data_IF_360252288783
#
_entry.id   IF_360252288783
#
_cell.length_a   1.000
_cell.length_b   1.000
_cell.length_c   1.000
_cell.angle_alpha   90.00
_cell.angle_beta   90.00
_cell.angle_gamma   90.00
#
_symmetry.space_group_name_H-M   'P 1'
#
loop_
_entity.id
_entity.type
_entity.pdbx_description
1 polymer ?
#
# COMPACT_ATOMS: atom_id res chain seq x y z
N UNK A 1 11.35 -14.21 -29.01
CA UNK A 1 10.57 -13.40 -30.20
C UNK A 1 10.55 -11.94 -29.66
N UNK A 2 10.70 -11.87 -29.09
CA UNK A 2 10.99 -10.14 -28.57
C UNK A 2 12.49 -9.40 -28.66
N UNK A 3 13.64 -10.36 -28.32
CA UNK A 3 14.64 -10.42 -28.92
C UNK A 3 15.19 -9.89 -30.41
N UNK A 4 13.82 -10.92 -31.03
CA UNK A 4 14.78 -11.12 -32.63
C UNK A 4 13.75 -9.85 -33.41
N UNK A 5 12.93 -9.23 -32.78
CA UNK A 5 12.23 -8.13 -33.42
C UNK A 5 13.60 -6.57 -33.27
N UNK A 6 14.19 -6.60 -31.93
CA UNK A 6 15.02 -5.77 -31.80
C UNK A 6 16.09 -5.92 -33.04
N UNK A 7 16.46 -6.52 -32.94
CA UNK A 7 17.88 -6.95 -34.51
C UNK A 7 17.38 -6.89 -35.80
N UNK A 8 16.25 -6.93 -35.76
CA UNK A 8 15.45 -6.71 -37.59
C UNK A 8 15.53 -5.00 -37.47
N UNK A 9 15.28 -3.98 -36.37
CA UNK A 9 14.97 -2.44 -36.43
C UNK A 9 16.15 -2.08 -36.28
N UNK A 10 17.46 -2.44 -36.13
CA UNK A 10 19.16 -1.86 -36.09
C UNK A 10 19.67 -2.33 -37.71
N UNK A 11 19.27 -3.51 -38.10
CA UNK A 11 19.47 -3.70 -39.34
C UNK A 11 18.40 -2.50 -40.70
N UNK A 12 17.33 -2.70 -40.40
CA UNK A 12 16.80 -1.89 -41.16
C UNK A 12 17.12 -0.25 -41.35
N UNK A 13 17.28 0.43 -40.20
CA UNK A 13 18.15 1.86 -39.86
C UNK A 13 19.45 1.88 -41.05
N UNK A 14 20.23 1.26 -40.57
CA UNK A 14 21.62 1.31 -41.42
C UNK A 14 20.71 1.20 -43.02
N UNK A 15 20.63 0.46 -43.37
CA UNK A 15 20.33 0.20 -44.94
C UNK A 15 19.26 1.34 -45.50
N UNK A 16 18.59 2.00 -44.18
CA UNK A 16 17.53 3.20 -44.58
C UNK A 16 18.75 4.50 -45.41
N UNK A 17 19.97 4.41 -43.98
CA UNK A 17 20.95 5.63 -44.42
C UNK A 17 21.95 5.09 -45.39
N UNK A 18 22.15 4.05 -45.97
CA UNK A 18 23.17 3.52 -46.84
C UNK A 18 22.06 3.65 -48.17
N UNK A 19 20.82 3.63 -48.41
CA UNK A 19 20.30 4.10 -49.48
C UNK A 19 19.88 5.40 -49.65
N UNK A 20 19.65 6.34 -48.56
CA UNK A 20 19.86 8.03 -48.94
C UNK A 20 21.02 8.54 -49.55
N UNK A 21 21.97 7.43 -48.80
CA UNK A 21 23.49 8.13 -49.18
C UNK A 21 23.59 8.01 -50.77
N UNK A 22 23.16 6.75 -51.32
CA UNK A 22 23.67 6.79 -52.37
C UNK A 22 21.73 7.50 -53.78
N UNK A 23 21.29 7.99 -52.76
CA UNK A 23 20.54 9.01 -53.78
C UNK A 23 20.53 10.50 -53.90
N UNK A 24 22.18 10.95 -53.20
CA UNK A 24 22.12 12.37 -53.05
C UNK A 24 23.61 12.16 -53.83
N UNK A 25 23.57 12.22 -55.02
CA UNK A 25 25.22 12.82 -56.05
C UNK A 25 24.58 13.97 -56.95
N UNK A 26 24.47 15.28 -55.77
CA UNK A 26 24.66 17.06 -56.18
C UNK A 26 26.11 16.66 -56.81
N UNK A 27 26.85 17.08 -57.65
CA UNK A 27 27.52 17.60 -57.92
C UNK A 27 27.75 19.36 -57.70
N UNK A 28 28.34 19.65 -56.46
CA UNK A 28 28.53 20.83 -56.67
C UNK A 28 28.56 21.80 -55.12
N UNK A 29 27.98 20.94 -53.89
CA UNK A 29 28.01 21.91 -52.66
C UNK A 29 28.67 20.85 -51.89
N UNK A 30 29.70 21.06 -51.43
CA UNK A 30 29.89 20.26 -50.06
C UNK A 30 29.17 20.99 -49.04
N UNK A 31 27.87 20.46 -48.57
CA UNK A 31 26.79 20.43 -47.64
C UNK A 31 27.49 19.96 -46.63
N UNK A 32 28.18 20.39 -45.85
CA UNK A 32 28.95 20.06 -44.46
C UNK A 32 27.33 20.09 -43.50
N UNK A 33 26.35 18.77 -43.84
CA UNK A 33 25.10 18.61 -42.77
C UNK A 33 26.13 18.73 -41.53
N UNK A 34 25.89 19.63 -40.87
CA UNK A 34 26.26 19.52 -39.02
C UNK A 34 25.52 18.63 -38.74
N UNK A 35 25.88 17.91 -38.09
CA UNK A 35 25.35 16.77 -37.19
C UNK A 35 24.48 17.42 -36.21
N UNK A 36 23.35 16.74 -35.93
CA UNK A 36 21.86 17.24 -34.93
C UNK A 36 22.58 17.42 -33.90
N UNK A 37 23.15 18.86 -33.47
CA UNK A 37 23.13 18.84 -32.07
C UNK A 37 21.74 18.79 -30.71
N UNK A 38 21.67 17.64 -30.32
CA UNK A 38 20.21 17.69 -29.69
C UNK A 38 20.23 17.90 -28.81
N UNK A 39 21.79 18.25 -28.02
CA UNK A 39 21.79 18.51 -26.70
C UNK A 39 21.85 20.09 -26.15
N UNK A 40 22.44 21.00 -27.36
CA UNK A 40 22.23 22.52 -27.53
C UNK A 40 20.47 23.25 -27.71
N UNK A 41 19.84 22.07 -28.01
CA UNK A 41 18.20 22.21 -28.91
C UNK A 41 18.00 22.22 -27.62
N UNK A 42 17.92 20.99 -26.63
CA UNK A 42 17.11 20.86 -25.73
C UNK A 42 17.31 21.59 -24.33
N UNK A 43 18.51 22.03 -24.13
CA UNK A 43 19.30 23.04 -23.30
C UNK A 43 18.75 24.32 -23.65
N UNK A 44 18.36 25.13 -24.91
CA UNK A 44 17.82 25.90 -25.78
C UNK A 44 16.75 26.02 -24.94
N UNK A 45 15.26 25.02 -25.24
CA UNK A 45 14.21 25.23 -25.08
C UNK A 45 13.76 24.72 -23.66
N UNK A 46 14.50 24.25 -22.76
CA UNK A 46 14.45 23.63 -21.51
C UNK A 46 14.63 25.18 -20.73
N UNK A 47 15.40 25.98 -21.22
CA UNK A 47 16.00 27.52 -20.30
C UNK A 47 14.92 28.43 -20.52
N UNK A 48 14.27 28.38 -22.33
CA UNK A 48 12.94 29.63 -22.34
C UNK A 48 11.88 28.71 -21.50
N UNK A 49 11.37 27.59 -21.64
CA UNK A 49 10.17 27.25 -20.64
C UNK A 49 10.65 27.68 -19.47
N UNK A 50 11.65 27.57 -18.94
CA UNK A 50 11.98 28.07 -17.42
C UNK A 50 11.59 29.50 -16.92
N UNK A 51 12.31 29.93 -18.34
CA UNK A 51 12.31 31.86 -18.03
C UNK A 51 11.49 32.37 -18.43
N UNK A 52 10.30 32.07 -19.22
CA UNK A 52 8.70 32.20 -19.70
C UNK A 52 7.95 31.75 -19.34
N UNK A 53 7.88 31.24 -17.83
CA UNK A 53 7.33 30.51 -17.60
C UNK A 53 5.73 29.45 -17.91
N UNK A 54 6.70 28.85 -19.23
CA UNK A 54 5.90 28.27 -20.08
C UNK A 54 4.35 27.54 -19.33
N UNK A 55 5.26 26.48 -18.31
CA UNK A 55 4.12 25.55 -18.07
C UNK A 55 3.27 26.05 -16.43
N UNK A 56 3.49 27.03 -16.36
CA UNK A 56 2.95 28.06 -15.10
C UNK A 56 1.04 28.12 -15.20
N UNK A 57 0.73 27.38 -13.87
CA UNK A 57 -0.60 26.97 -13.82
C UNK A 57 -1.56 28.57 -13.06
N UNK A 58 -1.83 29.55 -14.10
CA UNK A 58 -2.50 30.56 -13.33
C UNK A 58 -3.37 30.60 -12.47
N UNK A 59 -3.35 31.05 -10.89
CA UNK A 59 -4.22 30.84 -10.29
C UNK A 59 -6.10 32.28 -10.71
N UNK A 60 -6.68 31.85 -10.36
CA UNK A 60 -8.00 31.91 -10.93
C UNK A 60 -8.05 32.68 -12.42
N UNK A 61 -7.29 31.71 -13.12
CA UNK A 61 -7.82 31.86 -14.95
C UNK A 61 -8.87 31.32 -15.00
N UNK A 62 -9.55 32.57 -16.24
CA UNK A 62 -11.06 32.46 -16.76
C UNK A 62 -10.73 31.10 -18.12
N UNK A 63 -9.34 30.67 -18.36
CA UNK A 63 -9.17 29.31 -19.15
C UNK A 63 -10.11 27.64 -18.25
N UNK A 64 -10.58 26.97 -18.95
CA UNK A 64 -10.86 25.59 -18.57
C UNK A 64 -9.98 24.73 -17.98
N UNK A 65 -9.99 24.64 -16.76
CA UNK A 65 -9.04 23.94 -16.02
C UNK A 65 -8.96 22.81 -16.26
N UNK A 66 -7.76 21.76 -16.32
CA UNK A 66 -7.15 20.96 -15.81
C UNK A 66 -6.11 19.97 -14.84
N UNK A 67 -6.16 19.40 -14.66
CA UNK A 67 -5.40 18.89 -13.43
C UNK A 67 -5.23 17.56 -14.13
N UNK A 68 -3.86 17.28 -14.10
CA UNK A 68 -2.62 16.43 -14.52
C UNK A 68 -2.49 15.76 -12.85
N UNK A 69 -2.47 15.27 -12.27
CA UNK A 69 -2.00 14.15 -10.99
C UNK A 69 -1.23 13.31 -11.81
N UNK A 70 0.38 13.52 -11.01
CA UNK A 70 1.49 12.51 -10.84
C UNK A 70 1.66 12.37 -9.32
N UNK A 71 1.65 10.46 -9.29
CA UNK A 71 2.88 10.47 -7.71
C UNK A 71 4.41 10.86 -8.13
N UNK A 72 4.45 11.48 -6.71
CA UNK A 72 5.80 12.56 -6.38
C UNK A 72 6.62 11.35 -5.81
N UNK A 73 7.79 11.40 -6.21
CA UNK A 73 8.85 10.45 -6.06
C UNK A 73 9.62 10.92 -4.72
N UNK A 74 10.13 9.20 -3.95
CA UNK A 74 10.65 9.51 -2.74
C UNK A 74 12.31 9.74 -3.20
N UNK A 75 12.82 11.05 -2.47
CA UNK A 75 14.04 11.26 -2.95
C UNK A 75 15.23 10.37 -1.87
N UNK A 76 14.82 9.13 -1.91
CA UNK A 76 15.72 8.27 -1.01
C UNK A 76 16.98 7.56 -1.69
N UNK A 77 16.76 7.69 -2.89
CA UNK A 77 18.08 7.33 -3.89
C UNK A 77 18.73 8.36 -4.48
N UNK A 78 20.04 7.45 -5.02
CA UNK A 78 20.63 8.51 -5.64
C UNK A 78 20.55 8.90 -7.22
N UNK A 79 18.70 8.72 -7.09
CA UNK A 79 18.24 9.28 -8.45
C UNK A 79 17.12 8.66 -9.05
N UNK A 80 16.40 8.65 -10.37
CA UNK A 80 15.26 8.43 -10.55
C UNK A 80 15.61 7.06 -11.17
N UNK A 81 14.92 6.02 -11.22
CA UNK A 81 14.56 4.60 -11.91
C UNK A 81 14.00 4.14 -13.03
N UNK A 82 14.24 3.93 -13.78
CA UNK A 82 13.17 3.70 -15.15
C UNK A 82 11.40 4.07 -14.85
N UNK A 83 11.30 3.53 -13.76
CA UNK A 83 9.94 3.05 -13.55
C UNK A 83 9.20 4.81 -13.75
N UNK A 84 9.65 5.70 -13.31
CA UNK A 84 9.50 7.20 -12.85
C UNK A 84 9.18 7.69 -13.96
N UNK A 85 10.15 7.61 -14.94
CA UNK A 85 9.68 8.41 -15.92
C UNK A 85 8.30 8.22 -17.45
N UNK A 86 8.35 6.80 -17.65
CA UNK A 86 6.78 5.68 -17.80
C UNK A 86 5.70 6.84 -17.61
N UNK A 87 5.58 6.95 -16.38
CA UNK A 87 4.11 7.52 -15.84
C UNK A 87 4.26 8.69 -16.20
N UNK A 88 4.98 9.54 -15.74
CA UNK A 88 5.25 10.82 -16.17
C UNK A 88 5.24 11.34 -17.52
N UNK A 89 5.62 10.54 -18.49
CA UNK A 89 5.64 10.71 -19.58
C UNK A 89 4.47 10.68 -20.45
N UNK A 90 3.56 9.78 -20.02
CA UNK A 90 2.17 9.44 -20.53
C UNK A 90 1.21 10.75 -20.12
N UNK A 91 1.65 11.28 -18.24
CA UNK A 91 1.00 12.35 -18.26
C UNK A 91 1.48 13.58 -18.87
N UNK A 92 2.48 14.07 -19.02
CA UNK A 92 3.24 15.21 -20.04
C UNK A 92 2.92 15.51 -21.12
N UNK A 93 2.32 14.21 -22.22
CA UNK A 93 1.49 13.82 -23.24
C UNK A 93 0.29 14.80 -23.18
N UNK A 94 -0.50 14.07 -22.35
CA UNK A 94 -1.72 14.88 -21.92
C UNK A 94 -1.85 16.09 -21.45
N UNK A 95 -1.13 16.46 -20.83
CA UNK A 95 -0.53 17.77 -19.81
C UNK A 95 -0.34 19.03 -21.29
N UNK A 96 0.72 18.48 -21.99
CA UNK A 96 1.21 19.36 -23.73
C UNK A 96 -0.11 19.59 -24.74
N UNK A 97 -1.39 18.12 -24.51
CA UNK A 97 -1.97 18.11 -25.16
C UNK A 97 -3.11 19.60 -24.76
N UNK A 98 -3.41 19.37 -23.95
CA UNK A 98 -4.49 20.53 -23.05
C UNK A 98 -3.80 21.67 -23.58
N UNK A 99 -2.74 22.04 -22.52
CA UNK A 99 -2.28 23.49 -23.17
C UNK A 99 -2.16 24.21 -24.33
N UNK A 100 -2.12 22.79 -25.38
CA UNK A 100 -2.48 23.59 -26.65
C UNK A 100 -3.82 23.27 -27.32
N UNK A 101 -4.76 22.94 -26.21
CA UNK A 101 -6.24 23.17 -26.59
C UNK A 101 -6.65 24.24 -26.04
N UNK A 102 -5.43 25.11 -25.36
CA UNK A 102 -6.52 26.26 -24.45
C UNK A 102 -6.69 26.03 -22.70
N UNK A 103 -6.61 25.04 -22.49
CA UNK A 103 -6.94 24.71 -21.11
C UNK A 103 -5.82 25.59 -20.28
N UNK A 104 -5.95 25.86 -18.72
CA UNK A 104 -5.34 25.87 -17.76
C UNK A 104 -4.59 24.69 -17.03
N UNK A 105 -3.45 24.12 -17.26
CA UNK A 105 -3.06 22.93 -17.02
C UNK A 105 -2.16 22.78 -15.60
N UNK A 106 -2.57 22.62 -14.80
CA UNK A 106 -1.30 22.28 -13.35
C UNK A 106 -1.63 20.74 -13.64
N UNK A 107 -0.33 20.83 -13.87
CA UNK A 107 1.22 19.21 -13.48
C UNK A 107 1.91 19.95 -12.84
N UNK A 108 1.61 19.89 -11.39
CA UNK A 108 2.89 20.32 -10.29
C UNK A 108 3.74 18.47 -9.64
N UNK A 109 4.72 19.08 -9.63
CA UNK A 109 5.99 17.97 -9.07
C UNK A 109 6.14 18.33 -7.65
N UNK A 110 6.45 17.19 -6.80
CA UNK A 110 7.49 17.35 -5.37
C UNK A 110 8.12 16.29 -5.00
N UNK A 111 8.02 16.36 -3.89
CA UNK A 111 8.91 15.27 -3.15
C UNK A 111 8.39 14.86 -1.53
N UNK A 112 8.36 13.32 -1.46
CA UNK A 112 7.60 13.13 -0.60
C UNK A 112 8.97 12.40 -0.03
N UNK A 113 9.22 13.44 1.11
CA UNK A 113 10.60 13.90 1.72
C UNK A 113 11.33 13.03 3.14
N UNK A 114 9.88 12.60 3.93
CA UNK A 114 10.11 12.00 5.27
C UNK A 114 10.38 10.34 4.68
N UNK A 115 11.14 9.67 5.37
CA UNK A 115 11.20 8.21 5.13
C UNK A 115 12.79 7.55 5.67
N UNK A 116 11.83 6.55 6.45
CA UNK A 116 12.78 5.46 7.34
C UNK A 116 14.43 5.33 6.01
N UNK A 117 14.72 4.71 4.44
CA UNK A 117 15.29 4.51 3.96
C UNK A 117 16.73 5.96 3.60
N UNK A 118 16.34 7.15 3.92
CA UNK A 118 17.04 8.29 4.03
C UNK A 118 17.68 8.44 5.47
N UNK A 119 16.43 8.05 6.75
CA UNK A 119 17.20 8.46 7.81
C UNK A 119 18.67 6.75 8.24
N UNK A 120 18.10 6.04 7.64
CA UNK A 120 19.00 5.00 7.76
C UNK A 120 20.18 4.72 6.95
N UNK A 121 20.39 5.57 6.02
CA UNK A 121 21.24 6.38 5.18
C UNK A 121 22.46 6.85 6.26
N UNK A 122 21.46 8.35 6.90
CA UNK A 122 22.22 8.99 7.39
C UNK A 122 23.06 8.58 8.81
N UNK A 123 22.39 7.73 9.20
CA UNK A 123 22.92 6.88 10.23
C UNK A 123 24.24 6.33 10.13
N UNK A 124 23.60 5.47 8.94
CA UNK A 124 25.11 4.85 9.11
C UNK A 124 26.69 5.80 8.28
N UNK A 125 26.16 6.50 7.32
CA UNK A 125 26.70 7.49 7.24
C UNK A 125 27.58 9.09 7.95
N UNK A 126 26.72 9.48 9.11
CA UNK A 126 26.60 10.20 10.17
C UNK A 126 26.50 11.31 9.45
N UNK A 127 25.67 11.38 8.79
CA UNK A 127 25.49 12.89 8.18
C UNK A 127 23.58 13.35 8.84
N UNK A 128 23.34 14.30 8.85
CA UNK A 128 22.04 14.65 9.04
C UNK A 128 21.05 13.93 7.83
N UNK A 129 19.75 13.82 7.92
CA UNK A 129 18.92 13.44 7.31
C UNK A 129 18.20 14.58 6.13
N UNK A 130 18.42 15.87 6.43
CA UNK A 130 18.32 17.03 5.92
C UNK A 130 19.08 17.24 4.75
N UNK A 131 20.10 16.76 5.17
CA UNK A 131 22.12 16.92 4.05
C UNK A 131 21.55 16.27 2.74
N UNK A 132 20.93 14.98 3.43
CA UNK A 132 20.86 13.91 2.35
C UNK A 132 19.62 13.88 1.22
N UNK A 133 18.59 14.41 2.16
CA UNK A 133 17.28 14.81 0.98
C UNK A 133 17.73 15.72 0.40
N UNK A 134 18.31 16.91 0.89
CA UNK A 134 18.56 17.94 -0.19
C UNK A 134 19.36 17.60 -1.81
N UNK A 135 20.33 16.96 -1.16
CA UNK A 135 21.06 16.56 -2.31
C UNK A 135 20.18 15.70 -3.10
N UNK A 136 19.76 14.54 -2.89
CA UNK A 136 18.37 13.66 -3.59
C UNK A 136 17.86 14.54 -4.27
N UNK A 137 17.03 15.32 -3.81
CA UNK A 137 16.65 16.08 -4.39
C UNK A 137 17.37 17.22 -5.70
N UNK A 138 17.98 17.90 -5.41
CA UNK A 138 18.57 18.50 -5.73
C UNK A 138 19.20 17.36 -7.41
N UNK A 139 19.43 16.35 -7.04
CA UNK A 139 19.76 15.17 -8.43
C UNK A 139 18.61 15.14 -9.24
N UNK A 140 17.18 14.80 -8.40
CA UNK A 140 15.95 14.34 -9.06
C UNK A 140 15.53 15.81 -9.65
N UNK A 141 15.68 16.49 -9.30
CA UNK A 141 15.05 17.81 -10.28
C UNK A 141 16.29 18.18 -11.29
N UNK A 142 17.18 18.05 -10.90
CA UNK A 142 18.40 17.88 -12.05
C UNK A 142 17.94 16.93 -13.67
N UNK A 143 17.66 16.06 -12.68
CA UNK A 143 17.10 14.37 -13.87
C UNK A 143 15.89 14.89 -14.56
N UNK A 144 14.51 15.06 -13.70
CA UNK A 144 13.59 15.45 -14.49
C UNK A 144 13.82 16.92 -15.04
N UNK A 145 14.01 18.09 -15.04
CA UNK A 145 14.65 19.03 -16.12
C UNK A 145 14.70 18.23 -17.05
N UNK A 146 16.18 17.75 -17.38
CA UNK A 146 16.84 16.75 -18.59
C UNK A 146 15.99 16.20 -19.57
N UNK A 147 14.86 15.28 -19.18
CA UNK A 147 13.71 14.84 -19.34
C UNK A 147 12.68 16.03 -20.76
N UNK A 148 12.87 17.19 -19.79
CA UNK A 148 12.41 17.99 -20.65
C UNK A 148 10.51 17.87 -19.88
N UNK A 149 10.17 17.45 -18.99
CA UNK A 149 8.63 17.25 -18.42
C UNK A 149 8.21 18.66 -18.23
N UNK A 150 6.80 19.06 -18.35
CA UNK A 150 6.39 20.42 -18.72
C UNK A 150 5.69 20.46 -17.45
N UNK A 151 6.40 20.05 -15.78
CA UNK A 151 5.93 20.62 -14.59
C UNK A 151 5.70 21.82 -14.58
N UNK A 152 5.01 22.13 -13.29
CA UNK A 152 4.95 23.69 -12.98
C UNK A 152 5.81 23.77 -11.73
N UNK A 153 6.58 24.14 -11.69
CA UNK A 153 7.69 23.53 -10.83
C UNK A 153 7.59 25.32 -9.86
N UNK A 154 6.95 26.26 -10.29
CA UNK A 154 6.50 27.02 -9.05
C UNK A 154 5.21 26.63 -8.04
N UNK A 155 4.35 25.57 -8.15
CA UNK A 155 3.84 24.95 -7.27
C UNK A 155 4.87 23.38 -6.72
N UNK A 156 6.24 23.55 -7.50
CA UNK A 156 6.78 22.41 -6.67
C UNK A 156 6.73 22.49 -5.20
N UNK A 157 6.35 21.21 -4.65
CA UNK A 157 6.12 20.60 -2.53
C UNK A 157 7.19 20.11 -1.90
N UNK A 158 7.69 20.73 -0.99
CA UNK A 158 8.35 19.01 -0.05
C UNK A 158 7.78 19.02 1.28
N UNK A 159 7.70 17.80 1.15
CA UNK A 159 6.53 16.98 2.97
C UNK A 159 7.51 17.50 3.53
N UNK A 160 8.50 17.68 3.71
CA UNK A 160 9.27 17.76 4.91
C UNK A 160 9.42 19.56 5.10
N UNK A 161 8.93 20.32 4.21
CA UNK A 161 8.89 21.73 4.86
C UNK A 161 7.68 22.31 5.51
N UNK A 162 8.33 23.12 6.44
CA UNK A 162 7.17 23.54 7.72
C UNK A 162 5.69 24.16 6.99
N UNK A 163 5.98 24.33 6.00
CA UNK A 163 4.72 25.46 5.26
C UNK A 163 3.94 24.42 5.08
N UNK A 164 4.13 22.84 4.47
CA UNK A 164 3.61 22.15 4.13
C UNK A 164 3.00 21.25 5.29
N UNK A 165 3.94 20.58 5.77
CA UNK A 165 3.71 19.98 7.20
C UNK A 165 2.24 20.27 8.14
N UNK A 166 2.34 21.84 8.58
CA UNK A 166 1.94 22.08 9.09
C UNK A 166 0.03 21.61 8.77
N UNK A 167 -0.34 21.96 7.58
CA UNK A 167 -1.59 21.35 7.04
C UNK A 167 -1.66 19.93 7.46
N UNK A 168 -0.60 19.25 7.66
CA UNK A 168 -1.11 17.62 8.17
C UNK A 168 -1.40 18.09 9.50
N UNK A 169 -0.17 18.36 10.40
CA UNK A 169 -0.83 18.66 11.65
C UNK A 169 -1.86 19.24 11.47
N UNK A 170 -2.87 20.28 11.10
CA UNK A 170 -3.91 20.79 11.49
C UNK A 170 -4.59 19.97 10.85
N UNK A 171 -4.92 18.98 9.68
CA UNK A 171 -5.98 17.98 9.60
C UNK A 171 -5.84 17.19 11.35
N UNK A 172 -4.51 16.00 11.41
CA UNK A 172 -4.78 15.89 12.97
C UNK A 172 -5.48 16.52 13.91
N UNK A 173 -4.90 17.51 14.02
CA UNK A 173 -6.09 18.31 15.40
C UNK A 173 -7.55 18.55 14.83
N UNK A 174 -8.74 18.78 13.36
CA UNK A 174 -9.47 18.30 13.37
C UNK A 174 -10.03 17.08 13.81
N UNK A 175 -9.43 15.81 13.00
CA UNK A 175 -9.68 14.39 13.78
C UNK A 175 -9.40 14.27 15.15
N UNK A 176 -8.34 14.59 15.63
CA UNK A 176 -8.73 14.76 17.13
C UNK A 176 -9.92 15.54 17.93
N UNK A 177 -10.57 17.02 17.97
CA UNK A 177 -11.23 17.59 17.86
C UNK A 177 -12.76 17.06 17.74
N UNK A 178 -13.01 16.15 16.48
CA UNK A 178 -13.72 15.54 16.19
C UNK A 178 -13.89 14.09 16.78
N UNK A 179 -13.45 13.85 17.55
CA UNK A 179 -12.83 12.30 18.40
C UNK A 179 -12.69 11.02 17.41
N UNK A 180 -11.90 10.92 16.36
CA UNK A 180 -11.34 10.45 15.55
C UNK A 180 -10.23 9.86 15.69
N UNK A 181 -9.49 11.12 16.53
CA UNK A 181 -8.04 10.47 16.75
C UNK A 181 -7.94 10.10 18.28
N UNK A 182 -7.13 9.18 18.71
CA UNK A 182 -6.91 8.86 20.05
C UNK A 182 -6.19 7.93 20.37
N UNK A 183 -5.36 8.18 21.51
CA UNK A 183 -4.61 7.00 22.15
C UNK A 183 -4.93 5.88 22.36
N UNK A 184 -4.09 4.24 22.07
CA UNK A 184 -4.32 3.39 22.48
C UNK A 184 -2.99 2.66 22.39
N UNK A 185 -2.78 1.55 23.88
CA UNK A 185 -1.69 1.05 23.93
C UNK A 185 -2.20 -0.61 22.92
N UNK A 186 -1.31 -0.65 22.20
CA UNK A 186 -1.48 -2.09 21.26
C UNK A 186 -0.33 -2.33 20.92
N UNK A 187 -0.14 -3.47 20.51
CA UNK A 187 0.89 -4.58 20.08
C UNK A 187 1.44 -3.89 18.45
N UNK A 188 2.47 -3.80 18.55
CA UNK A 188 2.93 -3.66 17.40
C UNK A 188 4.02 -4.58 16.50
N UNK A 189 4.37 -4.80 15.65
CA UNK A 189 5.65 -5.51 15.11
C UNK A 189 6.98 -4.48 15.12
N UNK A 190 7.60 -4.54 16.00
CA UNK A 190 8.91 -3.93 16.38
C UNK A 190 10.29 -4.42 15.36
N UNK A 191 11.11 -3.69 14.88
CA UNK A 191 12.39 -4.34 14.29
C UNK A 191 13.41 -3.90 15.34
N UNK A 192 13.47 -5.27 15.96
CA UNK A 192 14.88 -5.15 16.84
C UNK A 192 16.17 -4.24 16.36
N UNK A 193 16.62 -4.51 15.00
CA UNK A 193 17.90 -4.19 14.11
C UNK A 193 17.84 -2.18 13.95
N UNK A 194 16.51 -1.93 12.92
CA UNK A 194 16.22 -0.65 13.10
C UNK A 194 15.51 0.01 13.60
N UNK A 195 14.65 -0.45 15.13
CA UNK A 195 14.75 0.04 16.32
C UNK A 195 13.69 0.82 16.21
N UNK A 196 12.06 0.46 15.25
CA UNK A 196 11.33 1.13 14.35
C UNK A 196 9.76 0.19 14.33
N UNK A 197 8.61 0.53 14.67
CA UNK A 197 7.29 -0.12 14.13
C UNK A 197 7.52 -0.23 12.78
N UNK A 198 6.91 -1.17 12.47
CA UNK A 198 6.54 -2.06 11.40
C UNK A 198 5.27 -1.56 10.88
N UNK A 199 4.88 -1.77 9.47
CA UNK A 199 3.77 -2.01 8.98
C UNK A 199 3.23 -3.68 9.06
N UNK A 200 2.44 -4.72 8.55
CA UNK A 200 2.39 -6.00 8.78
C UNK A 200 3.56 -6.22 7.27
N UNK A 201 2.93 -5.45 6.68
CA UNK A 201 3.92 -5.82 4.72
C UNK A 201 5.00 -5.93 4.86
N UNK A 202 5.64 -5.12 5.86
CA UNK A 202 7.46 -4.63 5.92
C UNK A 202 7.73 -6.45 6.78
N UNK A 203 7.14 -7.04 7.20
CA UNK A 203 7.63 -7.92 8.34
C UNK A 203 7.11 -9.41 7.01
N UNK A 204 8.37 -9.87 6.72
CA UNK A 204 8.70 -10.93 6.06
C UNK A 204 9.15 -12.40 6.60
N UNK A 205 8.28 -13.33 6.66
CA UNK A 205 9.02 -14.41 7.56
C UNK A 205 9.47 -14.14 8.93
N UNK A 206 8.35 -13.10 10.08
CA UNK A 206 9.34 -13.15 11.06
C UNK A 206 10.24 -12.03 10.92
N UNK A 207 10.56 -11.49 10.30
CA UNK A 207 11.91 -10.41 9.42
C UNK A 207 11.51 -9.42 8.81
N UNK A 208 12.07 -8.44 9.54
CA UNK A 208 12.48 -6.67 8.79
C UNK A 208 12.92 -7.25 7.58
N UNK A 209 11.74 -6.78 6.53
CA UNK A 209 12.44 -7.08 5.05
C UNK A 209 13.41 -6.09 5.09
N UNK A 210 13.82 -4.91 5.44
CA UNK A 210 14.58 -3.69 5.21
C UNK A 210 15.81 -4.35 5.73
N UNK A 211 16.40 -5.07 6.81
CA UNK A 211 17.28 -5.01 7.17
C UNK A 211 17.60 -6.64 8.06
N UNK A 212 16.72 -7.35 7.84
CA UNK A 212 16.99 -9.17 8.34
C UNK A 212 16.59 -9.18 9.60
N UNK A 213 16.62 -8.45 10.47
CA UNK A 213 16.26 -8.49 11.85
C UNK A 213 15.24 -8.67 12.04
N UNK A 214 15.65 -9.73 13.51
CA UNK A 214 13.91 -10.09 13.57
C UNK A 214 12.80 -9.80 14.54
N UNK A 215 11.86 -9.53 14.28
CA UNK A 215 10.82 -8.78 14.46
C UNK A 215 9.93 -9.04 15.46
N UNK A 216 9.66 -8.78 16.98
CA UNK A 216 8.73 -8.63 18.00
C UNK A 216 7.71 -8.20 17.97
N UNK A 217 6.43 -8.63 18.84
CA UNK A 217 5.44 -7.64 19.14
C UNK A 217 6.18 -6.75 20.63
N UNK A 218 5.53 -5.94 20.69
CA UNK A 218 5.98 -4.62 21.44
C UNK A 218 4.80 -3.55 21.85
N UNK A 219 4.36 -3.75 22.71
CA UNK A 219 3.16 -2.95 23.35
C UNK A 219 3.79 -1.52 23.55
N UNK A 220 3.25 -0.52 23.07
CA UNK A 220 3.09 0.99 22.74
C UNK A 220 1.85 1.77 22.54
N UNK A 221 2.05 2.69 23.14
CA UNK A 221 0.79 3.60 23.20
C UNK A 221 0.83 4.29 21.51
N UNK A 222 0.54 4.03 20.76
CA UNK A 222 -0.24 4.60 19.36
C UNK A 222 -1.27 5.51 19.48
N UNK A 223 -0.92 6.64 18.86
CA UNK A 223 -2.03 7.57 18.16
C UNK A 223 -2.74 6.41 16.95
N UNK A 224 -4.02 6.39 16.79
CA UNK A 224 -5.29 5.81 16.38
C UNK A 224 -6.20 6.64 15.63
N UNK A 225 -6.46 6.20 14.24
CA UNK A 225 -7.77 7.03 13.81
C UNK A 225 -9.05 6.35 13.70
N UNK A 226 -9.50 6.78 13.79
CA UNK A 226 -11.07 5.81 13.25
C UNK A 226 -11.47 5.48 12.07
N UNK A 227 -10.95 5.01 10.94
CA UNK A 227 -11.16 4.93 9.42
C UNK A 227 -12.35 4.41 9.48
N UNK A 228 -13.03 3.17 10.49
CA UNK A 228 -14.12 2.40 10.27
C UNK A 228 -15.07 3.04 10.28
N UNK A 229 -15.21 4.71 10.88
CA UNK A 229 -16.36 5.36 11.25
C UNK A 229 -16.92 5.84 9.63
N UNK A 230 -15.94 5.70 8.85
CA UNK A 230 -16.33 5.89 7.49
C UNK A 230 -16.57 4.86 6.67
N UNK A 231 -15.85 3.79 6.73
CA UNK A 231 -15.98 2.84 5.52
C UNK A 231 -17.46 2.25 5.41
N UNK A 232 -18.88 2.71 5.43
CA UNK A 232 -20.01 2.50 5.06
C UNK A 232 -20.35 3.65 3.90
N UNK A 233 -19.81 4.96 4.26
CA UNK A 233 -19.81 5.92 3.38
C UNK A 233 -18.86 5.95 2.45
N UNK A 234 -17.71 5.32 2.33
CA UNK A 234 -16.63 4.97 1.12
C UNK A 234 -17.03 4.13 0.28
N UNK A 235 -18.29 3.63 0.76
CA UNK A 235 -18.99 2.69 0.02
C UNK A 235 -20.23 3.51 -0.94
N UNK A 236 -21.03 3.76 -0.33
CA UNK A 236 -21.69 4.81 -1.12
C UNK A 236 -20.84 5.43 -1.85
N UNK A 237 -20.12 6.66 -1.53
CA UNK A 237 -19.75 7.95 -2.33
C UNK A 237 -18.79 7.06 -3.60
N UNK A 238 -18.77 5.86 -3.60
CA UNK A 238 -18.32 5.09 -5.00
C UNK A 238 -19.45 5.25 -6.19
N UNK A 239 -20.56 5.73 -5.85
CA UNK A 239 -21.49 6.09 -7.21
C UNK A 239 -21.50 7.16 -7.64
N UNK A 240 -20.72 8.51 -6.66
CA UNK A 240 -20.79 9.91 -6.99
C UNK A 240 -19.41 9.90 -8.00
N UNK A 241 -18.59 8.61 -8.25
CA UNK A 241 -17.18 8.92 -8.77
C UNK A 241 -16.84 8.10 -9.75
N UNK A 242 -16.45 8.82 -10.83
CA UNK A 242 -16.37 8.29 -12.19
C UNK A 242 -15.06 7.45 -12.53
N UNK A 243 -15.14 6.31 -11.49
CA UNK A 243 -14.32 5.18 -11.39
C UNK A 243 -14.07 4.04 -12.12
N UNK A 244 -13.66 3.17 -12.63
CA UNK A 244 -13.40 1.69 -13.28
C UNK A 244 -14.14 1.08 -12.49
N UNK A 245 -15.02 0.26 -12.81
CA UNK A 245 -15.91 -0.69 -12.35
C UNK A 245 -14.57 -1.77 -11.51
N UNK A 246 -14.08 -1.82 -11.82
CA UNK A 246 -12.94 -2.23 -11.58
C UNK A 246 -12.09 -2.01 -10.28
N UNK A 247 -11.82 -0.85 -10.12
CA UNK A 247 -11.44 -0.45 -9.03
C UNK A 247 -12.39 -0.03 -7.96
N UNK A 248 -13.72 0.37 -8.37
CA UNK A 248 -14.64 0.17 -7.39
C UNK A 248 -14.97 -0.69 -6.40
N UNK A 249 -15.00 -2.23 -7.32
CA UNK A 249 -15.14 -3.62 -6.92
C UNK A 249 -13.81 -3.71 -6.24
N UNK A 250 -12.88 -3.13 -6.03
CA UNK A 250 -11.57 -3.65 -5.06
C UNK A 250 -11.73 -2.59 -3.92
N UNK A 251 -12.00 -1.62 -4.21
CA UNK A 251 -12.46 -0.89 -2.61
C UNK A 251 -13.59 -1.27 -2.23
N UNK A 252 -14.37 -2.09 -2.42
CA UNK A 252 -15.68 -2.43 -2.17
C UNK A 252 -15.22 -4.09 -0.87
N UNK A 253 -14.48 -4.29 -1.65
CA UNK A 253 -13.63 -5.49 -1.25
C UNK A 253 -12.92 -5.38 -0.16
N UNK A 254 -11.74 -4.71 -0.28
CA UNK A 254 -11.18 -4.38 0.96
C UNK A 254 -11.83 -3.78 1.95
N UNK A 255 -13.16 -2.90 1.79
CA UNK A 255 -13.64 -2.63 3.09
C UNK A 255 -14.50 -3.63 3.30
N UNK A 256 -14.79 -4.65 2.78
CA UNK A 256 -15.45 -6.14 3.68
C UNK A 256 -16.31 -5.82 4.36
N UNK A 257 -17.54 -5.12 3.66
CA UNK A 257 -18.84 -5.15 4.51
C UNK A 257 -19.32 -6.38 4.75
N UNK A 258 -19.33 -7.23 5.44
CA UNK A 258 -20.20 -8.11 6.00
C UNK A 258 -21.34 -8.33 6.73
N UNK A 259 -22.56 -9.13 6.30
CA UNK A 259 -23.49 -9.12 7.43
C UNK A 259 -24.14 -10.50 7.57
N UNK A 260 -24.14 -10.33 9.20
CA UNK A 260 -24.27 -11.84 10.02
C UNK A 260 -25.11 -11.30 11.23
N UNK A 261 -25.13 -12.72 11.62
CA UNK A 261 -25.79 -13.22 13.14
C UNK A 261 -24.34 -13.32 13.79
N UNK A 262 -25.15 -12.44 15.27
CA UNK A 262 -24.06 -13.35 16.53
C UNK A 262 -24.73 -14.85 17.44
N UNK A 263 -24.11 -15.21 17.12
CA UNK A 263 -24.73 -17.07 17.82
C UNK A 263 -24.29 -17.21 19.17
N UNK A 264 -24.82 -17.46 20.48
CA UNK A 264 -24.24 -17.74 21.44
C UNK A 264 -24.57 -19.34 22.03
N UNK A 265 -23.00 -20.38 21.89
CA UNK A 265 -23.02 -21.24 21.90
C UNK A 265 -23.06 -21.50 23.86
N UNK A 266 -23.78 -22.26 24.63
CA UNK A 266 -23.27 -22.96 25.64
C UNK A 266 -22.43 -23.70 25.53
N UNK A 267 -21.13 -23.35 26.59
CA UNK A 267 -20.16 -24.71 26.49
C UNK A 267 -20.49 -25.62 27.78
N UNK A 268 -19.36 -26.72 27.70
CA UNK A 268 -19.68 -27.38 29.15
C UNK A 268 -19.68 -26.84 30.14
N UNK A 269 -18.70 -25.85 30.27
CA UNK A 269 -18.59 -25.25 31.64
C UNK A 269 -19.07 -24.64 32.24
N UNK A 270 -20.65 -24.07 31.43
CA UNK A 270 -21.84 -23.16 31.76
C UNK A 270 -21.26 -21.75 31.63
N UNK A 271 -20.02 -21.41 30.52
CA UNK A 271 -19.46 -20.10 29.92
C UNK A 271 -20.67 -20.15 28.67
N UNK A 272 -20.66 -18.44 28.18
CA UNK A 272 -20.92 -18.52 26.73
C UNK A 272 -20.07 -18.41 25.51
N UNK A 273 -19.97 -18.70 24.27
CA UNK A 273 -18.91 -18.53 23.38
C UNK A 273 -20.13 -17.84 22.65
N UNK A 274 -19.57 -16.71 21.68
CA UNK A 274 -20.23 -16.06 20.82
C UNK A 274 -19.51 -16.47 19.59
N UNK A 275 -20.29 -16.60 18.21
CA UNK A 275 -19.73 -16.91 17.04
C UNK A 275 -20.43 -16.36 16.49
N UNK A 276 -19.74 -15.14 15.54
CA UNK A 276 -20.22 -14.56 14.31
C UNK A 276 -20.22 -15.68 13.16
N UNK A 277 -21.63 -15.40 12.28
CA UNK A 277 -21.39 -15.86 11.06
C UNK A 277 -22.32 -15.44 10.34
N UNK A 278 -21.80 -15.17 8.86
CA UNK A 278 -22.83 -14.98 7.56
C UNK A 278 -23.83 -15.71 7.28
N UNK A 279 -23.88 -17.32 7.48
CA UNK A 279 -24.36 -18.15 7.24
C UNK A 279 -25.21 -18.88 8.60
N UNK A 280 -25.82 -18.13 9.21
CA UNK A 280 -26.84 -18.67 10.42
C UNK A 280 -27.99 -19.52 9.79
N UNK A 281 -28.41 -19.88 8.62
CA UNK A 281 -28.83 -20.90 8.34
C UNK A 281 -28.15 -22.45 7.93
N UNK A 282 -26.57 -22.46 7.74
CA UNK A 282 -25.96 -22.98 8.19
C UNK A 282 -26.02 -24.00 9.94
N UNK A 283 -26.44 -23.46 11.04
CA UNK A 283 -25.87 -23.81 11.95
C UNK A 283 -26.54 -25.29 12.02
N UNK A 284 -28.06 -25.71 11.94
CA UNK A 284 -28.33 -27.09 11.52
C UNK A 284 -27.18 -28.67 11.56
N UNK A 285 -26.30 -27.85 10.64
CA UNK A 285 -24.90 -28.81 10.25
C UNK A 285 -23.61 -28.24 11.01
N UNK A 286 -23.24 -27.97 11.67
CA UNK A 286 -22.67 -27.73 12.42
C UNK A 286 -21.32 -28.72 12.95
N UNK A 287 -20.63 -28.65 12.49
CA UNK A 287 -19.56 -30.09 12.92
C UNK A 287 -18.71 -29.85 13.82
N UNK A 288 -17.96 -28.70 14.44
CA UNK A 288 -17.45 -28.33 15.51
C UNK A 288 -17.19 -26.77 15.64
N UNK A 289 -16.65 -26.31 16.51
CA UNK A 289 -16.33 -24.47 16.67
C UNK A 289 -14.88 -24.65 17.18
N UNK A 290 -14.37 -23.30 16.24
CA UNK A 290 -12.89 -22.81 16.57
C UNK A 290 -12.78 -22.03 17.73
N UNK A 291 -12.20 -21.76 18.01
CA UNK A 291 -11.44 -20.53 18.75
C UNK A 291 -10.22 -19.65 18.65
N UNK A 292 -10.28 -18.21 18.60
CA UNK A 292 -8.86 -17.47 18.34
C UNK A 292 -8.28 -18.24 19.94
N UNK A 293 -6.57 -18.99 19.61
CA UNK A 293 -5.65 -19.16 20.45
C UNK A 293 -5.43 -17.99 22.28
N UNK A 294 -6.34 -16.45 21.21
CA UNK A 294 -6.06 -14.93 22.26
C UNK A 294 -7.05 -15.24 22.75
N UNK A 295 -8.35 -16.42 23.14
CA UNK A 295 -9.56 -15.65 23.72
C UNK A 295 -9.22 -16.17 25.28
N UNK A 296 -9.87 -15.43 25.76
CA UNK A 296 -10.10 -15.33 27.41
C UNK A 296 -11.03 -16.41 28.22
N UNK A 297 -11.54 -16.93 27.57
CA UNK A 297 -12.03 -17.92 27.75
C UNK A 297 -11.44 -19.12 28.23
N UNK A 298 -10.15 -19.61 27.42
CA UNK A 298 -9.36 -20.81 27.20
C UNK A 298 -8.57 -20.18 28.86
N UNK A 299 -8.02 -19.36 29.14
CA UNK A 299 -6.98 -19.15 30.63
C UNK A 299 -8.73 -19.25 32.26
N UNK A 300 -9.66 -18.79 31.38
CA UNK A 300 -10.61 -19.45 32.46
C UNK A 300 -11.54 -20.56 32.28
N UNK A 301 -11.03 -21.59 31.41
CA UNK A 301 -11.47 -22.96 31.68
C UNK A 301 -10.11 -23.54 31.60
N UNK A 302 -9.24 -23.23 32.05
CA UNK A 302 -7.91 -24.20 31.82
C UNK A 302 -7.80 -25.53 32.72
N UNK A 303 -8.80 -25.05 34.05
CA UNK A 303 -9.08 -26.25 34.88
C UNK A 303 -9.64 -27.55 34.25
N UNK A 304 -10.80 -27.54 33.37
CA UNK A 304 -11.63 -28.42 32.89
C UNK A 304 -11.04 -28.81 31.07
N UNK A 305 -9.85 -28.26 31.07
CA UNK A 305 -9.13 -28.26 29.51
C UNK A 305 -8.04 -29.44 30.00
N UNK A 306 -8.23 -30.80 29.30
CA UNK A 306 -7.64 -31.95 29.99
C UNK A 306 -5.89 -32.18 29.54
N UNK A 307 -6.19 -31.23 28.28
CA UNK A 307 -4.83 -31.25 27.71
C UNK A 307 -3.83 -29.88 27.33
N UNK A 308 -4.39 -29.56 28.48
CA UNK A 308 -4.07 -27.96 28.75
C UNK A 308 -2.46 -27.38 28.18
N UNK A 309 -1.69 -28.68 28.48
CA UNK A 309 -0.20 -27.74 28.28
C UNK A 309 -0.25 -28.34 26.79
N UNK A 310 -0.62 -29.00 25.56
CA UNK A 310 -0.80 -28.80 24.61
C UNK A 310 -1.19 -27.45 23.71
N UNK A 311 -2.67 -26.98 24.56
CA UNK A 311 -2.95 -25.55 24.35
C UNK A 311 -2.11 -24.56 24.45
N UNK A 312 -1.37 -25.26 25.28
CA UNK A 312 -0.54 -23.69 26.28
C UNK A 312 0.33 -23.56 24.61
N UNK A 313 1.48 -24.59 24.16
CA UNK A 313 2.69 -24.84 23.53
C UNK A 313 1.75 -24.07 22.47
N UNK A 314 0.23 -24.78 21.65
CA UNK A 314 0.18 -23.95 21.04
C UNK A 314 0.12 -22.71 20.68
N UNK A 315 -0.82 -21.93 21.74
CA UNK A 315 -1.09 -20.21 21.91
C UNK A 315 0.31 -19.84 21.80
N UNK A 316 1.55 -20.43 22.17
CA UNK A 316 3.20 -19.61 22.45
C UNK A 316 3.38 -20.01 20.94
N UNK A 317 3.06 -20.88 20.35
CA UNK A 317 3.60 -20.59 18.71
C UNK A 317 2.58 -19.81 17.58
N UNK A 318 1.55 -19.74 17.69
CA UNK A 318 0.50 -18.94 17.24
C UNK A 318 0.86 -17.76 17.40
N UNK A 319 1.44 -17.16 18.98
CA UNK A 319 1.85 -15.49 19.19
C UNK A 319 3.06 -15.22 18.22
N UNK A 320 3.67 -16.31 17.42
CA UNK A 320 5.04 -15.53 17.05
C UNK A 320 4.94 -15.29 15.49
N UNK A 321 3.74 -15.48 15.20
CA UNK A 321 3.28 -15.32 13.87
C UNK A 321 1.93 -14.32 13.65
N UNK A 322 2.56 -13.41 12.89
CA UNK A 322 1.80 -11.99 12.71
C UNK A 322 -0.03 -12.69 11.77
N UNK A 323 -0.49 -11.27 12.35
CA UNK A 323 -2.02 -11.57 10.94
C UNK A 323 -1.88 -12.05 9.83
N UNK A 324 -0.99 -11.73 9.20
CA UNK A 324 -0.20 -12.17 7.89
C UNK A 324 -0.64 -13.28 7.23
N UNK A 325 0.48 -13.62 8.21
CA UNK A 325 1.57 -14.68 8.29
C UNK A 325 0.11 -15.82 8.52
N UNK A 326 -0.98 -15.76 9.37
CA UNK A 326 -1.93 -16.53 9.92
C UNK A 326 -2.88 -16.33 8.86
N UNK A 327 -3.53 -15.32 8.37
CA UNK A 327 -4.52 -15.09 7.30
C UNK A 327 -3.73 -16.01 6.14
N UNK A 328 -3.33 -15.13 4.97
CA UNK A 328 -2.68 -15.19 4.00
C UNK A 328 -1.85 -15.96 3.32
N UNK A 329 -0.85 -16.16 4.37
CA UNK A 329 0.20 -17.22 3.78
C UNK A 329 -0.09 -19.01 4.47
N UNK A 330 -1.17 -19.16 5.68
CA UNK A 330 -0.89 -20.30 5.92
C UNK A 330 -1.33 -21.31 4.68
N UNK A 331 -0.89 -22.18 4.22
CA UNK A 331 -1.46 -23.17 2.99
C UNK A 331 -2.54 -24.10 3.66
N UNK A 332 -1.78 -24.93 4.90
CA UNK A 332 -2.50 -25.62 6.17
C UNK A 332 -2.76 -25.08 7.27
N UNK A 333 -4.13 -25.43 7.26
CA UNK A 333 -5.10 -25.16 8.64
C UNK A 333 -4.49 -26.38 9.95
N UNK A 334 -3.94 -25.77 10.77
CA UNK A 334 -3.58 -25.97 12.11
C UNK A 334 -4.41 -25.74 13.22
N UNK A 335 -4.51 -26.65 14.45
CA UNK A 335 -5.01 -26.66 15.68
C UNK A 335 -5.13 -27.71 16.61
N UNK A 336 -5.71 -27.37 18.11
CA UNK A 336 -5.72 -28.69 18.92
C UNK A 336 -6.99 -28.50 19.84
N UNK A 337 -7.86 -29.49 19.67
CA UNK A 337 -8.77 -29.76 20.41
C UNK A 337 -8.41 -29.36 21.52
N UNK A 338 -9.56 -28.74 22.14
CA UNK A 338 -9.39 -28.52 23.62
C UNK A 338 -10.79 -29.87 24.48
N UNK A 339 -10.01 -30.55 24.92
CA UNK A 339 -10.34 -31.77 24.94
C UNK A 339 -10.88 -31.61 26.84
N UNK A 340 -12.18 -32.13 27.13
CA UNK A 340 -12.82 -32.25 28.13
C UNK A 340 -13.93 -30.75 27.72
N UNK A 341 -13.62 -30.06 26.66
CA UNK A 341 -14.95 -28.98 26.29
C UNK A 341 -15.55 -29.23 25.28
N UNK A 342 -16.51 -29.31 25.52
CA UNK A 342 -17.65 -29.05 24.36
C UNK A 342 -19.06 -27.96 24.17
N UNK A 343 -19.21 -27.48 22.75
CA UNK A 343 -20.42 -26.71 22.76
C UNK A 343 -21.50 -26.88 22.54
N UNK A 344 -22.07 -26.12 22.74
CA UNK A 344 -24.04 -26.82 22.34
C UNK A 344 -24.34 -25.74 21.31
N UNK A 345 -24.80 -26.29 20.47
CA UNK A 345 -25.40 -25.92 19.02
C UNK A 345 -27.06 -25.87 19.67
N UNK A 346 -27.00 -24.37 19.59
CA UNK A 346 -28.26 -23.86 19.63
C UNK A 346 -29.95 -24.27 18.92
N UNK A 347 -29.40 -24.65 17.93
CA UNK A 347 -30.52 -24.72 16.84
C UNK A 347 -30.75 -26.53 16.85
N UNK A 348 -30.26 -27.31 17.41
CA UNK A 348 -30.24 -28.83 17.44
C UNK A 348 -30.23 -29.39 18.81
N UNK A 349 -29.40 -28.49 19.86
CA UNK A 349 -28.58 -29.55 20.92
C UNK A 349 -27.60 -30.45 20.94
N UNK A 350 -26.82 -30.06 19.96
CA UNK A 350 -25.78 -31.37 19.64
C UNK A 350 -25.01 -30.73 20.24
N UNK A 351 -23.55 -31.61 20.25
CA UNK A 351 -22.27 -31.05 21.17
C UNK A 351 -21.50 -31.35 20.19
N UNK A 352 -20.96 -30.21 20.46
CA UNK A 352 -19.95 -29.84 19.08
C UNK A 352 -17.74 -29.55 19.75
N UNK A 353 -17.52 -30.51 19.25
CA UNK A 353 -15.90 -30.49 19.75
C UNK A 353 -15.35 -28.93 19.80
N UNK A 354 -14.79 -28.39 20.36
CA UNK A 354 -14.44 -27.33 20.07
C UNK A 354 -12.87 -26.96 20.05
N UNK A 355 -12.31 -26.13 19.22
CA UNK A 355 -11.02 -25.79 18.75
C UNK A 355 -10.16 -25.11 19.26
N UNK A 356 -9.12 -24.82 19.13
CA UNK A 356 -8.34 -23.29 18.55
C UNK A 356 -7.32 -23.38 17.67
N UNK A 357 -7.18 -22.55 16.76
CA UNK A 357 -6.93 -22.30 16.04
C UNK A 357 -5.67 -21.07 15.55
N UNK A 358 -4.79 -20.70 14.84
CA UNK A 358 -4.14 -19.49 14.42
C UNK A 358 -4.68 -18.50 13.40
N UNK A 359 -4.91 -18.92 12.26
CA UNK A 359 -6.45 -18.41 11.51
C UNK A 359 -7.19 -17.34 12.42
N UNK A 360 -8.14 -18.15 13.75
CA UNK A 360 -8.95 -17.25 14.00
C UNK A 360 -8.61 -16.12 14.39
N UNK A 361 -8.94 -14.82 14.54
CA UNK A 361 -8.30 -13.71 14.45
C UNK A 361 -9.25 -12.79 15.52
N UNK A 362 -8.60 -12.25 17.01
CA UNK A 362 -9.91 -11.77 18.30
C UNK A 362 -10.44 -10.47 17.64
N UNK A 363 -9.75 -9.86 15.94
CA UNK A 363 -9.99 -8.59 15.78
C UNK A 363 -11.30 -8.79 14.90
N UNK A 364 -11.72 -10.02 14.29
CA UNK A 364 -12.36 -9.98 12.82
C UNK A 364 -13.64 -11.13 13.29
N UNK A 365 -13.96 -11.12 14.65
CA UNK A 365 -14.82 -12.09 15.51
C UNK A 365 -14.12 -13.38 16.25
N UNK A 366 -13.94 -13.90 17.40
CA UNK A 366 -13.63 -14.56 18.51
C UNK A 366 -13.58 -16.35 18.08
N UNK A 367 -14.39 -16.22 17.19
CA UNK A 367 -14.96 -17.56 17.10
C UNK A 367 -15.22 -17.88 15.72
N UNK A 368 -15.27 -19.15 15.43
CA UNK A 368 -15.33 -19.70 13.96
C UNK A 368 -16.72 -20.54 14.28
N UNK A 369 -17.36 -21.05 12.99
CA UNK A 369 -18.24 -22.22 13.06
C UNK A 369 -18.08 -22.97 11.58
N UNK A 370 -17.61 -24.08 11.90
CA UNK A 370 -17.69 -25.16 10.53
C UNK A 370 -18.40 -25.82 10.91
N UNK A 371 -19.38 -26.27 9.86
CA UNK A 371 -20.48 -27.04 8.81
C UNK A 371 -20.20 -28.35 8.18
N UNK A 372 -21.01 -29.05 7.49
CA UNK A 372 -20.39 -29.88 7.19
C UNK A 372 -21.69 -29.88 5.31
N UNK A 373 -21.28 -28.79 5.03
CA UNK A 373 -22.15 -28.92 3.64
C UNK A 373 -21.35 -29.65 2.64
N UNK A 374 -21.66 -30.41 1.72
CA UNK A 374 -20.86 -30.84 0.20
C UNK A 374 -20.84 -29.52 -0.41
N UNK A 375 -21.35 -28.59 -0.29
CA UNK A 375 -21.19 -27.04 -1.31
C UNK A 375 -20.46 -26.35 -0.92
N UNK A 376 -19.90 -26.44 0.46
CA UNK A 376 -18.55 -25.80 0.63
C UNK A 376 -17.34 -25.98 0.17
N UNK A 377 -17.10 -27.66 -0.46
CA UNK A 377 -15.77 -28.01 -0.74
C UNK A 377 -15.21 -27.65 -2.27
N UNK A 378 -15.91 -26.80 -2.65
CA UNK A 378 -15.58 -26.71 -4.38
C UNK A 378 -14.82 -25.39 -4.39
#
# INVERSE_FOLDING_TARGET
>A
EIAQCLVGSEMCIRDRRRRIRRRINFKGANIQMESYNFKAIEKKWQDKWEETGAFHAETNSKKPKFYTMIEFPYPSGAGLHVGHPRSYTALDIIARKRRMEGYNVLYPIGWDAFGLPTENFAIKNKVHPKIVTAKNIANFTRQLKMLGFSFDWSREINTTDPSYYKWTQWIFLQLFKHGLAYKQEMPINWCTGCKVGLSNEEVVNGVCERCGSEVVQKRKSQWMLKITEYAQRLIDDLDDVNYLEKIKTQQKNWIGRSEGAEVKFKLSTGDEMIVYTTRADTLFGATYTVMSPEHPLIEKMKDSITNYDEVLAYKTEAAKKSEFERTELAKEKTGVKLEGIYAVNPANGAKLPVFISDYVLVTYGTCLLYTSDAADDL
#
